data_IF_165040553514
#
_entry.id   IF_165040553514
#
_cell.length_a   1.000
_cell.length_b   1.000
_cell.length_c   1.000
_cell.angle_alpha   90.00
_cell.angle_beta   90.00
_cell.angle_gamma   90.00
#
_symmetry.space_group_name_H-M   'P 1'
#
loop_
_entity.id
_entity.type
_entity.pdbx_description
1 polymer ?
#
# COMPACT_ATOMS: atom_id res chain seq x y z
N UNK A 1 -1.85 10.47 -9.22
CA UNK A 1 -0.96 9.57 -8.43
C UNK A 1 0.05 10.83 -7.74
N UNK A 2 0.35 10.33 -6.58
CA UNK A 2 1.19 11.68 -5.89
C UNK A 2 2.73 11.73 -5.66
N UNK A 3 3.64 10.63 -6.46
CA UNK A 3 4.46 9.82 -6.93
C UNK A 3 5.41 9.82 -7.74
N UNK A 4 4.41 9.66 -8.87
CA UNK A 4 5.23 9.82 -10.41
C UNK A 4 4.75 8.16 -10.72
N UNK A 5 4.50 7.08 -9.84
CA UNK A 5 4.85 5.75 -9.63
C UNK A 5 3.57 5.02 -10.02
N UNK A 6 2.59 5.03 -10.78
CA UNK A 6 1.07 4.67 -11.35
C UNK A 6 1.18 3.33 -11.52
N UNK A 7 2.41 2.47 -10.87
CA UNK A 7 2.16 0.57 -10.81
C UNK A 7 2.49 0.10 -9.85
N UNK A 8 1.82 -1.13 -9.04
CA UNK A 8 2.40 -1.58 -8.09
C UNK A 8 3.09 -2.61 -8.78
N UNK A 9 4.19 -3.00 -8.76
CA UNK A 9 5.25 -3.80 -9.26
C UNK A 9 4.55 -5.41 -8.44
N UNK A 10 4.78 -5.06 -7.20
CA UNK A 10 4.67 -5.96 -6.18
C UNK A 10 3.95 -6.01 -4.98
N UNK A 11 3.68 -6.55 -4.07
CA UNK A 11 2.39 -6.16 -3.10
C UNK A 11 2.89 -7.63 -2.31
N UNK A 12 3.19 -7.84 -0.99
CA UNK A 12 3.32 -8.98 -0.36
C UNK A 12 2.28 -8.56 1.17
N UNK A 13 1.49 -9.25 1.33
CA UNK A 13 0.28 -9.12 2.58
C UNK A 13 1.42 -9.79 3.80
N UNK A 14 1.52 -8.81 4.91
CA UNK A 14 1.85 -9.49 6.05
C UNK A 14 0.82 -9.54 6.92
N UNK A 15 -0.16 -9.16 6.55
CA UNK A 15 -0.89 -9.58 8.46
C UNK A 15 -2.56 -8.63 7.57
N UNK A 16 -3.79 -9.73 8.08
CA UNK A 16 -5.11 -8.82 7.36
C UNK A 16 -5.15 -7.72 8.46
N UNK A 17 -6.37 -6.60 7.96
CA UNK A 17 -6.86 -5.64 8.65
C UNK A 17 -8.18 -6.15 9.32
N UNK A 18 -8.21 -6.47 10.38
CA UNK A 18 -9.24 -6.31 11.28
C UNK A 18 -10.08 -4.66 10.98
N UNK A 19 -10.85 -4.66 10.86
CA UNK A 19 -11.96 -3.44 10.86
C UNK A 19 -12.87 -3.72 11.83
N UNK A 20 -12.62 -2.68 13.50
CA UNK A 20 -13.53 -2.54 14.59
C UNK A 20 -14.64 -1.35 13.61
N UNK A 21 -15.56 -1.27 14.89
CA UNK A 21 -16.94 -0.52 14.88
C UNK A 21 -16.26 1.41 14.72
N UNK A 22 -15.58 1.42 15.28
CA UNK A 22 -15.10 3.16 15.33
C UNK A 22 -13.95 2.94 14.11
N UNK A 23 -13.34 2.31 13.58
CA UNK A 23 -12.76 2.63 12.25
C UNK A 23 -11.42 2.44 12.83
N UNK A 24 -10.14 2.27 11.92
CA UNK A 24 -8.84 2.37 11.85
C UNK A 24 -8.46 3.69 11.14
N UNK A 25 -6.96 3.85 11.77
CA UNK A 25 -6.36 4.84 10.51
C UNK A 25 -5.03 4.19 9.80
N UNK A 26 -5.23 4.54 8.46
CA UNK A 26 -4.65 3.73 7.20
C UNK A 26 -3.14 5.20 7.09
N UNK A 27 -1.86 4.52 7.24
CA UNK A 27 -0.75 5.34 6.58
C UNK A 27 -0.26 4.12 6.05
N UNK A 28 0.15 5.03 5.11
CA UNK A 28 0.51 5.06 3.30
C UNK A 28 1.99 5.61 3.30
N UNK A 29 3.05 4.93 3.63
CA UNK A 29 4.59 5.69 3.27
C UNK A 29 5.11 4.67 2.26
N UNK A 30 5.48 5.94 1.40
CA UNK A 30 6.44 6.01 0.65
C UNK A 30 7.77 6.05 0.60
N UNK A 31 8.83 5.40 0.11
CA UNK A 31 10.31 5.62 0.10
C UNK A 31 10.57 6.43 -0.62
N UNK A 32 12.35 7.15 -0.46
CA UNK A 32 12.57 8.00 -1.99
C UNK A 32 12.65 6.91 -3.18
N UNK A 33 13.34 7.77 -4.04
CA UNK A 33 13.65 7.02 -5.54
C UNK A 33 14.77 5.98 -5.41
N UNK A 34 14.44 4.83 -5.52
CA UNK A 34 15.79 3.72 -5.19
C UNK A 34 16.43 4.13 -7.12
N UNK A 35 17.60 3.73 -6.71
CA UNK A 35 18.85 3.65 -8.32
C UNK A 35 17.78 3.16 -9.82
N UNK A 36 17.31 2.08 -9.39
CA UNK A 36 15.77 1.43 -10.61
C UNK A 36 14.74 2.69 -10.78
N UNK A 37 14.65 3.41 -10.04
CA UNK A 37 13.21 4.47 -10.68
C UNK A 37 12.28 3.99 -9.62
N UNK A 38 12.38 2.81 -8.88
CA UNK A 38 11.61 2.18 -8.09
C UNK A 38 10.87 3.12 -6.58
N UNK A 39 9.92 2.94 -6.01
CA UNK A 39 9.99 3.38 -4.64
C UNK A 39 9.68 2.22 -3.81
N UNK A 40 9.95 1.64 -2.32
CA UNK A 40 8.97 0.90 -1.66
C UNK A 40 8.02 1.76 -0.78
N UNK A 41 7.02 0.44 -0.69
CA UNK A 41 6.00 1.14 -0.14
C UNK A 41 5.15 0.10 0.77
N UNK A 42 4.98 0.63 2.17
CA UNK A 42 4.59 0.52 3.16
C UNK A 42 3.17 0.92 3.45
N UNK A 43 1.94 -0.11 4.03
CA UNK A 43 0.38 0.35 4.30
C UNK A 43 0.63 -0.10 5.89
N UNK A 44 0.59 0.67 6.68
CA UNK A 44 0.12 0.40 8.60
C UNK A 44 -1.00 0.78 8.36
N UNK A 45 -1.76 -0.09 9.54
CA UNK A 45 -3.10 0.72 10.10
C UNK A 45 -2.70 1.19 11.75
N UNK A 46 -3.54 1.50 12.68
CA UNK A 46 -3.58 1.57 13.82
C UNK A 46 -5.13 1.86 14.28
N UNK A 47 -5.44 1.42 15.59
CA UNK A 47 -6.76 1.55 15.96
C UNK A 47 -6.89 3.64 15.88
N UNK A 48 -8.65 3.61 15.45
CA UNK A 48 -8.83 4.82 15.61
C UNK A 48 -8.58 5.54 16.77
N UNK A 49 -8.83 5.10 18.23
CA UNK A 49 -9.50 5.63 19.43
C UNK A 49 -7.99 5.40 20.20
N UNK A 50 -6.81 5.57 19.96
CA UNK A 50 -5.28 5.56 20.44
C UNK A 50 -4.67 6.84 21.42
N UNK A 51 -5.21 7.29 22.28
CA UNK A 51 -5.04 8.26 23.46
C UNK A 51 -3.51 8.38 23.47
N UNK A 52 -2.77 6.77 23.20
CA UNK A 52 -1.23 7.14 23.64
C UNK A 52 -0.77 6.61 22.37
N UNK A 53 0.68 6.16 22.13
CA UNK A 53 0.91 6.30 20.50
C UNK A 53 0.43 5.00 20.18
N UNK A 54 0.04 5.38 18.89
CA UNK A 54 -0.67 4.14 18.26
C UNK A 54 0.44 2.83 17.84
N UNK A 55 -0.33 1.70 18.07
CA UNK A 55 0.47 0.71 18.17
C UNK A 55 0.16 0.67 15.88
N UNK A 56 1.16 1.30 15.28
CA UNK A 56 1.32 0.47 14.12
C UNK A 56 1.47 -0.67 13.77
N UNK A 57 0.30 -1.09 12.86
CA UNK A 57 1.05 -2.68 12.11
C UNK A 57 1.18 -2.59 10.95
N UNK A 58 1.92 -3.18 10.18
CA UNK A 58 2.19 -3.48 9.03
C UNK A 58 1.54 -4.44 8.27
N UNK A 59 0.39 -4.11 7.25
CA UNK A 59 -0.15 -4.94 6.53
C UNK A 59 0.30 -5.64 5.48
N UNK A 60 0.75 -4.79 4.79
CA UNK A 60 1.14 -4.88 3.48
C UNK A 60 2.59 -3.99 2.99
N UNK A 61 3.48 -4.61 2.25
CA UNK A 61 4.60 -3.55 1.90
C UNK A 61 5.22 -4.18 0.31
N UNK A 62 5.56 -3.73 -0.69
CA UNK A 62 5.69 -3.81 -1.85
C UNK A 62 6.42 -2.69 -2.79
N UNK A 63 6.27 -2.95 -4.05
CA UNK A 63 7.92 -1.41 -4.41
C UNK A 63 6.51 -0.99 -5.56
N UNK A 64 6.56 0.03 -5.87
CA UNK A 64 6.13 1.06 -6.74
C UNK A 64 6.76 0.94 -8.10
N UNK A 65 6.60 0.96 -9.07
CA UNK A 65 7.61 1.31 -10.39
C UNK A 65 7.17 2.19 -11.16
N UNK A 66 7.55 2.69 -12.39
CA UNK A 66 7.43 4.04 -13.28
C UNK A 66 6.36 2.90 -14.46
N UNK A 67 5.45 2.87 -15.23
CA UNK A 67 4.78 2.83 -16.18
C UNK A 67 3.27 2.91 -16.44
N UNK A 68 2.57 2.50 -16.77
CA UNK A 68 0.95 2.00 -17.43
C UNK A 68 1.07 0.62 -17.28
N UNK A 69 -0.07 0.52 -16.28
CA UNK A 69 -0.76 -1.17 -15.93
C UNK A 69 -1.23 -1.36 -17.33
N UNK A 70 -0.98 -2.23 -18.53
CA UNK A 70 -1.12 -2.19 -19.65
C UNK A 70 -2.51 -3.42 -19.24
N UNK A 71 -3.59 -3.40 -19.38
CA UNK A 71 -4.49 -4.34 -18.95
C UNK A 71 -4.24 -6.12 -19.50
N UNK A 72 -3.91 -6.61 -19.29
CA UNK A 72 -3.42 -8.17 -19.37
C UNK A 72 -4.57 -8.94 -19.89
N UNK A 73 -4.73 -8.54 -21.44
CA UNK A 73 -6.26 -9.12 -21.75
C UNK A 73 -7.70 -8.85 -21.73
N UNK A 74 -8.44 -8.40 -22.48
CA UNK A 74 -9.80 -7.94 -22.18
C UNK A 74 -10.61 -9.09 -21.23
N UNK A 75 -10.95 -9.02 -20.41
CA UNK A 75 -12.04 -10.02 -19.52
C UNK A 75 -12.86 -9.68 -20.51
N UNK A 76 -13.37 -10.07 -21.51
CA UNK A 76 -14.48 -10.04 -22.78
C UNK A 76 -15.50 -11.72 -22.12
N UNK A 77 -15.08 -12.26 -21.43
CA UNK A 77 -15.84 -13.49 -20.92
C UNK A 77 -16.68 -13.95 -19.71
N UNK A 78 -17.88 -13.79 -19.72
CA UNK A 78 -18.14 -14.20 -18.45
C UNK A 78 -19.66 -14.06 -18.92
#
# INVERSE_FOLDING_TARGET
>A
DEVGCSVLQELTLQAPLVLPADGVRVQVVVGGVEQSGTRNVWVYSAAGQADSSPGWTLHAQGVLGVGSVQPAAELSVW
#
